data_IF_569999480984
#
_entry.id   IF_569999480984
#
_cell.length_a   1.000
_cell.length_b   1.000
_cell.length_c   1.000
_cell.angle_alpha   90.00
_cell.angle_beta   90.00
_cell.angle_gamma   90.00
#
_symmetry.space_group_name_H-M   'P 1'
#
loop_
_entity.id
_entity.type
_entity.pdbx_description
1 polymer ?
#
# COMPACT_ATOMS: atom_id res chain seq x y z
N UNK A 1 -9.91 21.26 27.10
CA UNK A 1 -9.42 21.18 26.08
C UNK A 1 -8.86 19.67 26.38
N UNK A 2 -9.71 18.85 25.14
CA UNK A 2 -9.18 17.17 24.69
C UNK A 2 -8.42 17.23 23.74
N UNK A 3 -7.27 16.33 24.27
CA UNK A 3 -6.38 15.93 23.17
C UNK A 3 -7.29 14.45 22.35
N UNK A 4 -6.78 15.16 20.95
CA UNK A 4 -7.68 13.85 20.47
C UNK A 4 -7.51 12.64 20.32
N UNK A 5 -8.33 11.68 20.94
CA UNK A 5 -8.15 10.46 21.47
C UNK A 5 -7.84 9.58 20.04
N UNK A 6 -6.18 9.45 20.48
CA UNK A 6 -5.20 8.53 19.44
C UNK A 6 -5.82 7.13 19.14
N UNK A 7 -6.48 6.37 18.92
CA UNK A 7 -7.33 5.55 18.30
C UNK A 7 -5.81 4.06 17.69
N UNK A 8 -5.32 3.30 18.16
CA UNK A 8 -4.43 2.64 17.49
C UNK A 8 -4.99 1.45 17.75
N UNK A 9 -4.73 0.51 16.12
CA UNK A 9 -4.77 -1.12 16.11
C UNK A 9 -3.26 -1.99 15.39
N UNK A 10 -3.57 -3.15 15.51
CA UNK A 10 -2.28 -3.54 14.81
C UNK A 10 -2.69 -3.73 13.22
N UNK A 11 -1.79 -4.03 12.65
CA UNK A 11 -1.41 -3.71 11.22
C UNK A 11 -2.14 -4.36 10.50
N UNK A 12 -1.59 -6.15 11.24
CA UNK A 12 -2.74 -7.18 10.49
C UNK A 12 -4.18 -7.20 10.42
N UNK A 13 -4.74 -6.66 11.18
CA UNK A 13 -5.95 -6.32 11.36
C UNK A 13 -6.46 -5.36 10.83
N UNK A 14 -5.49 -4.73 9.99
CA UNK A 14 -6.14 -3.69 8.40
C UNK A 14 -6.44 -4.76 6.86
N UNK A 15 -7.07 -4.40 6.13
CA UNK A 15 -7.22 -5.04 4.79
C UNK A 15 -7.28 -3.89 3.50
N UNK A 16 -6.59 -4.37 2.60
CA UNK A 16 -6.76 -3.34 1.58
C UNK A 16 -8.42 -3.29 0.80
N UNK A 17 -8.34 -2.17 0.44
CA UNK A 17 -9.59 -1.80 -0.25
C UNK A 17 -9.93 -0.69 -1.15
N UNK A 18 -9.88 -0.89 -2.69
CA UNK A 18 -9.61 0.09 -3.41
C UNK A 18 -11.18 0.46 -3.97
N UNK A 19 -11.10 2.06 -4.40
CA UNK A 19 -12.32 2.13 -4.86
C UNK A 19 -11.69 2.95 -6.16
N UNK A 20 -12.29 2.87 -7.47
CA UNK A 20 -12.64 3.45 -8.04
C UNK A 20 -13.42 4.61 -8.67
N UNK A 21 -12.85 5.52 -8.75
CA UNK A 21 -14.07 7.15 -8.96
C UNK A 21 -13.77 7.52 -10.38
N UNK A 22 -14.82 7.94 -10.57
CA UNK A 22 -14.45 8.42 -12.00
C UNK A 22 -14.78 10.34 -11.82
N UNK A 23 -13.84 10.99 -12.22
CA UNK A 23 -13.88 11.99 -12.48
C UNK A 23 -14.04 12.68 -13.46
N UNK A 24 -14.58 13.80 -13.81
CA UNK A 24 -14.76 14.21 -15.23
C UNK A 24 -13.78 15.10 -15.71
N UNK A 25 -13.37 14.60 -16.77
CA UNK A 25 -13.91 14.75 -18.13
C UNK A 25 -14.26 13.11 -18.53
N UNK A 26 -14.02 12.24 -17.55
CA UNK A 26 -14.04 10.75 -17.39
C UNK A 26 -12.64 9.82 -17.25
N UNK A 27 -11.68 10.41 -16.60
CA UNK A 27 -10.71 9.82 -15.68
C UNK A 27 -11.15 9.36 -14.74
N UNK A 28 -10.31 7.60 -14.17
CA UNK A 28 -10.60 7.05 -13.51
C UNK A 28 -9.78 7.43 -12.58
N UNK A 29 -9.48 7.65 -11.53
CA UNK A 29 -8.93 7.73 -9.77
C UNK A 29 -9.19 6.46 -9.13
N UNK A 30 -8.31 5.65 -9.02
CA UNK A 30 -7.84 4.62 -7.97
C UNK A 30 -7.78 4.97 -6.44
N UNK A 31 -7.99 4.99 -5.52
CA UNK A 31 -7.80 5.02 -4.27
C UNK A 31 -7.47 3.62 -3.22
N UNK A 32 -6.69 3.53 -2.84
CA UNK A 32 -6.18 2.21 -1.74
C UNK A 32 -7.08 3.21 -0.53
N UNK A 33 -7.48 2.29 0.37
CA UNK A 33 -7.38 2.27 1.59
C UNK A 33 -7.23 1.55 2.58
N UNK A 34 -6.65 1.77 3.56
CA UNK A 34 -6.48 0.46 4.72
C UNK A 34 -7.79 0.78 5.99
N UNK A 35 -8.57 -0.62 5.88
CA UNK A 35 -9.63 -0.78 6.24
C UNK A 35 -9.47 -1.55 7.65
N UNK A 36 -10.02 -0.92 8.92
CA UNK A 36 -9.85 -1.87 10.31
C UNK A 36 -10.72 -3.19 10.21
N UNK A 37 -10.59 -4.46 10.22
CA UNK A 37 -11.32 -5.15 10.19
C UNK A 37 -12.77 -5.15 11.85
N UNK A 38 -12.23 -4.76 12.40
CA UNK A 38 -13.02 -4.47 13.79
C UNK A 38 -13.51 -3.20 13.90
N UNK A 39 -12.65 -2.11 13.65
CA UNK A 39 -13.36 -0.81 14.37
C UNK A 39 -13.50 -0.02 13.20
N UNK A 40 -14.38 1.21 12.99
CA UNK A 40 -14.68 1.96 12.29
C UNK A 40 -13.24 3.17 11.85
N UNK A 41 -12.68 2.45 11.36
CA UNK A 41 -11.00 3.03 10.89
C UNK A 41 -10.75 2.96 9.63
N UNK A 42 -10.99 3.89 9.07
CA UNK A 42 -10.37 4.02 7.30
C UNK A 42 -9.20 5.08 7.15
N UNK A 43 -8.05 4.48 6.26
CA UNK A 43 -7.28 5.49 6.19
C UNK A 43 -6.64 5.41 4.25
N UNK A 44 -6.94 6.57 4.09
CA UNK A 44 -6.68 6.76 2.74
C UNK A 44 -5.48 6.88 2.44
N UNK A 45 -4.47 5.58 1.68
CA UNK A 45 -3.18 5.22 1.56
C UNK A 45 -2.78 5.77 0.49
N UNK A 46 -3.97 5.79 -0.50
CA UNK A 46 -3.45 6.00 -1.71
C UNK A 46 -3.34 7.54 -2.20
N UNK A 47 -3.19 8.30 -1.31
CA UNK A 47 -2.80 10.05 -1.22
C UNK A 47 -1.06 9.48 -1.41
N UNK A 48 -0.25 8.92 -0.95
CA UNK A 48 0.70 8.52 -0.89
C UNK A 48 1.68 8.12 -2.16
N UNK A 49 1.10 7.76 -2.79
CA UNK A 49 1.25 7.86 -4.43
C UNK A 49 0.84 8.44 -5.57
N UNK A 50 -0.62 9.54 -4.81
CA UNK A 50 -1.43 10.07 -5.72
C UNK A 50 -2.44 9.86 -6.81
N UNK A 51 -2.62 10.23 -7.54
CA UNK A 51 -3.72 9.88 -8.64
C UNK A 51 -2.89 8.80 -9.81
N UNK A 52 -3.28 7.39 -8.96
CA UNK A 52 -3.04 6.05 -9.74
C UNK A 52 -3.58 5.04 -10.35
N UNK A 53 -3.05 3.86 -10.77
CA UNK A 53 -3.42 2.80 -11.94
C UNK A 53 -3.64 1.78 -10.32
N UNK A 54 -4.76 0.73 -10.82
CA UNK A 54 -5.15 -0.18 -10.12
C UNK A 54 -3.72 -1.18 -9.18
N UNK A 55 -3.10 -1.43 -10.41
CA UNK A 55 -1.44 -1.77 -10.46
C UNK A 55 -0.78 -1.46 -9.21
N UNK A 56 -0.48 0.42 -9.46
CA UNK A 56 0.04 0.78 -8.18
C UNK A 56 -0.65 0.69 -7.12
N UNK A 57 -1.83 0.20 -6.85
CA UNK A 57 -2.49 0.35 -5.13
C UNK A 57 -2.15 -0.83 -5.08
N UNK A 58 -2.01 -2.13 -5.53
CA UNK A 58 -1.82 -3.27 -5.29
C UNK A 58 -0.11 -3.52 -5.29
N UNK A 59 0.81 -2.52 -5.54
CA UNK A 59 2.06 -2.43 -5.85
C UNK A 59 2.15 -1.74 -4.55
N UNK A 60 1.59 -0.72 -3.77
CA UNK A 60 1.77 0.07 -2.44
C UNK A 60 1.10 -0.96 -1.87
N UNK A 61 0.04 -1.99 -1.64
CA UNK A 61 -0.27 -2.80 -0.21
C UNK A 61 0.95 -3.77 -0.41
N UNK A 62 0.96 -4.23 -0.80
CA UNK A 62 2.57 -5.46 -1.12
C UNK A 62 3.60 -4.89 -0.36
N UNK A 63 4.39 -3.05 -0.91
CA UNK A 63 5.40 -2.80 -0.03
C UNK A 63 4.89 -2.52 1.29
N UNK A 64 3.61 -2.17 1.47
CA UNK A 64 3.39 -2.18 2.69
C UNK A 64 3.31 -3.72 3.63
N UNK A 65 3.10 -4.28 3.35
CA UNK A 65 2.77 -5.73 3.77
C UNK A 65 4.02 -6.71 4.06
N UNK A 66 5.28 -6.11 3.56
CA UNK A 66 6.82 -6.50 3.26
C UNK A 66 7.04 -6.12 3.93
N UNK A 67 6.87 -4.29 4.02
CA UNK A 67 7.54 -3.46 5.18
C UNK A 67 7.21 -3.47 6.34
N UNK A 68 6.06 -4.37 6.67
CA UNK A 68 5.75 -4.39 7.96
C UNK A 68 6.19 -5.87 8.50
N UNK A 69 6.70 -6.75 7.55
CA UNK A 69 6.85 -8.01 7.84
C UNK A 69 8.70 -7.81 8.06
N UNK A 70 8.99 -7.61 9.30
CA UNK A 70 10.18 -7.98 9.89
C UNK A 70 11.04 -9.28 9.68
N UNK A 71 10.14 -10.38 9.47
CA UNK A 71 11.14 -11.72 9.86
C UNK A 71 11.64 -11.65 8.49
N UNK A 72 11.53 -10.89 7.34
CA UNK A 72 11.85 -11.37 5.54
C UNK A 72 13.18 -9.96 5.36
N UNK A 73 13.92 -10.18 4.70
CA UNK A 73 14.58 -9.13 3.84
C UNK A 73 14.26 -8.19 3.44
N UNK A 74 14.20 -7.01 3.22
CA UNK A 74 13.65 -5.98 2.24
C UNK A 74 13.31 -6.25 1.08
N UNK A 75 12.36 -5.83 0.02
CA UNK A 75 12.20 -6.07 -0.81
C UNK A 75 13.72 -5.92 -1.96
N UNK A 76 14.07 -6.48 -3.49
CA UNK A 76 15.07 -6.15 -3.92
C UNK A 76 14.71 -5.34 -4.75
N UNK A 77 14.92 -3.99 -4.44
CA UNK A 77 14.29 -3.15 -5.07
C UNK A 77 15.40 -1.86 -5.52
N UNK A 78 15.94 -0.93 -6.65
CA UNK A 78 16.69 0.23 -6.06
C UNK A 78 16.20 0.86 -5.32
N UNK A 79 15.65 1.21 -4.73
CA UNK A 79 15.40 1.98 -3.33
C UNK A 79 15.85 1.77 -2.30
N UNK A 80 16.05 0.54 -2.23
CA UNK A 80 16.33 0.29 -0.90
C UNK A 80 17.65 -0.07 -0.88
N UNK A 81 18.34 0.12 -1.80
CA UNK A 81 19.41 -0.74 -1.73
C UNK A 81 21.05 -0.12 -1.07
N UNK A 82 20.88 0.82 -0.62
CA UNK A 82 21.52 1.79 0.19
C UNK A 82 21.03 1.72 1.49
N UNK A 83 19.85 0.77 1.97
CA UNK A 83 19.29 0.45 3.27
C UNK A 83 19.89 -0.77 3.83
N UNK A 84 19.93 -1.61 2.63
CA UNK A 84 20.20 -2.90 3.04
C UNK A 84 21.14 -3.50 3.94
N UNK A 85 22.32 -2.97 4.09
CA UNK A 85 23.03 -3.31 4.82
C UNK A 85 22.85 -2.69 6.65
N UNK A 86 21.38 -1.84 6.56
CA UNK A 86 21.38 -1.65 8.01
C UNK A 86 20.24 -2.28 8.57
N UNK A 87 19.47 -3.28 7.71
CA UNK A 87 18.62 -4.55 8.41
C UNK A 87 19.19 -5.50 8.76
N UNK A 88 19.27 -5.87 9.84
CA UNK A 88 20.01 -6.97 9.93
C UNK A 88 19.58 -8.45 9.25
N UNK A 89 18.15 -8.38 8.96
CA UNK A 89 17.70 -9.49 8.15
C UNK A 89 17.82 -9.74 6.90
N UNK A 90 18.03 -8.50 6.39
CA UNK A 90 18.45 -7.86 4.52
C UNK A 90 19.75 -8.53 4.97
N UNK A 91 20.68 -7.96 6.12
CA UNK A 91 22.20 -7.95 5.80
C UNK A 91 22.72 -9.43 5.62
N UNK A 92 22.08 -10.31 6.65
CA UNK A 92 22.57 -12.01 6.55
C UNK A 92 22.31 -12.45 5.49
N UNK A 93 20.99 -12.09 5.14
CA UNK A 93 20.21 -13.13 3.83
C UNK A 93 21.08 -12.74 2.50
N UNK A 94 21.71 -11.04 2.39
CA UNK A 94 22.56 -10.35 1.16
C UNK A 94 24.12 -11.53 1.80
N UNK A 95 24.58 -11.86 2.81
CA UNK A 95 25.67 -12.51 2.94
C UNK A 95 25.30 -13.63 2.56
N UNK A 96 24.91 -14.22 2.82
CA UNK A 96 24.66 -15.98 2.66
C UNK A 96 24.27 -16.31 1.16
N UNK A 97 23.28 -15.34 0.60
CA UNK A 97 23.31 -15.31 -0.90
C UNK A 97 24.42 -15.03 -1.51
N UNK A 98 25.69 -14.40 -1.44
CA UNK A 98 26.30 -13.27 -1.10
C UNK A 98 26.07 -12.21 -2.64
N UNK A 99 25.09 -11.48 -2.46
CA UNK A 99 24.56 -10.61 -3.04
C UNK A 99 25.72 -9.29 -3.29
N UNK A 100 25.77 -8.72 -3.99
CA UNK A 100 26.46 -7.71 -4.58
C UNK A 100 25.91 -6.21 -3.90
N UNK A 101 26.99 -5.50 -3.32
CA UNK A 101 26.52 -4.55 -2.06
C UNK A 101 25.67 -3.39 -3.60
N UNK A 102 26.34 -3.35 -4.45
CA UNK A 102 25.99 -2.30 -5.38
C UNK A 102 25.22 -2.96 -6.94
N UNK A 103 24.72 -3.75 -6.64
CA UNK A 103 23.92 -4.91 -7.34
C UNK A 103 22.97 -4.60 -8.50
N UNK A 104 22.01 -3.19 -8.04
CA UNK A 104 21.15 -2.57 -9.02
C UNK A 104 21.81 -1.59 -9.70
N UNK A 105 23.02 -0.26 -9.01
CA UNK A 105 23.64 0.41 -9.71
C UNK A 105 24.82 -0.48 -10.95
N UNK A 106 25.38 -1.48 -10.68
CA UNK A 106 26.42 -2.33 -11.21
C UNK A 106 25.46 -2.92 -12.94
N UNK A 107 24.26 -3.30 -12.65
CA UNK A 107 23.40 -3.86 -13.29
C UNK A 107 23.31 -3.49 -14.84
N UNK A 108 23.81 -4.39 -16.11
CA UNK A 108 23.57 -3.44 -17.03
C UNK A 108 22.18 -3.50 -17.44
N UNK A 109 21.84 -2.73 -18.76
CA UNK A 109 20.18 -2.64 -18.90
C UNK A 109 19.35 -3.36 -19.41
N UNK A 110 20.14 -4.66 -20.32
CA UNK A 110 19.66 -5.36 -20.39
C UNK A 110 18.75 -5.83 -19.41
N UNK A 111 19.54 -6.38 -18.05
CA UNK A 111 19.22 -7.05 -17.08
C UNK A 111 18.41 -6.49 -16.29
N UNK A 112 18.27 -5.11 -16.15
CA UNK A 112 17.42 -3.84 -15.23
C UNK A 112 15.70 -3.97 -16.08
N UNK A 113 16.02 -4.39 -17.43
CA UNK A 113 14.99 -4.21 -18.43
C UNK A 113 14.20 -5.34 -18.32
N UNK A 114 14.62 -6.34 -17.44
CA UNK A 114 13.99 -7.70 -17.24
C UNK A 114 13.83 -7.90 -16.42
N UNK A 115 14.32 -7.19 -15.01
CA UNK A 115 13.95 -7.18 -13.69
C UNK A 115 13.00 -5.87 -13.63
N UNK A 116 12.73 -5.45 -14.28
CA UNK A 116 11.24 -4.59 -14.28
C UNK A 116 10.46 -4.63 -14.81
N UNK A 117 10.46 -5.78 -15.91
CA UNK A 117 9.04 -6.50 -16.56
C UNK A 117 8.51 -7.59 -15.28
N UNK A 118 9.85 -8.27 -14.65
CA UNK A 118 9.22 -9.30 -13.70
C UNK A 118 8.98 -9.11 -12.77
N UNK A 119 9.14 -7.60 -12.29
CA UNK A 119 8.44 -6.88 -10.96
C UNK A 119 7.02 -6.16 -11.40
N UNK A 120 7.24 -6.01 -12.54
CA UNK A 120 5.63 -5.47 -12.88
C UNK A 120 4.57 -6.90 -13.21
N UNK A 121 4.77 -7.75 -13.72
CA UNK A 121 4.42 -9.34 -13.76
C UNK A 121 3.94 -9.41 -12.12
N UNK A 122 4.79 -9.43 -11.38
CA UNK A 122 4.68 -10.44 -10.28
C UNK A 122 3.51 -8.96 -9.12
N UNK A 123 3.58 -7.78 -9.40
CA UNK A 123 2.77 -6.84 -8.89
C UNK A 123 0.89 -7.41 -9.45
N UNK A 124 1.34 -7.87 -10.75
CA UNK A 124 -0.28 -8.38 -11.66
C UNK A 124 -0.78 -9.89 -10.95
N UNK A 125 0.19 -10.45 -10.49
CA UNK A 125 0.12 -11.87 -9.76
C UNK A 125 -0.75 -11.59 -8.40
N UNK A 126 -0.73 -10.29 -7.52
CA UNK A 126 -0.82 -10.14 -6.06
C UNK A 126 -2.65 -10.69 -6.14
N UNK A 127 -3.15 -11.59 -5.43
CA UNK A 127 -3.97 -12.15 -4.89
C UNK A 127 -4.89 -11.47 -4.23
N UNK A 128 -4.97 -10.27 -4.32
CA UNK A 128 -5.64 -9.15 -3.48
C UNK A 128 -6.78 -8.88 -4.23
N UNK A 129 -7.14 -9.15 -5.51
CA UNK A 129 -8.40 -9.08 -5.91
C UNK A 129 -9.49 -10.11 -5.34
N UNK A 130 -8.93 -11.70 -5.07
CA UNK A 130 -9.35 -12.77 -5.04
C UNK A 130 -9.93 -13.07 -3.22
N UNK A 131 -9.29 -12.21 -2.34
CA UNK A 131 -9.12 -12.19 -0.87
C UNK A 131 -11.08 -11.87 -0.41
N UNK A 132 -11.53 -12.72 0.02
CA UNK A 132 -13.12 -12.53 0.74
C UNK A 132 -13.38 -11.51 1.54
N UNK A 133 -14.32 -10.20 0.63
CA UNK A 133 -14.40 -9.19 1.68
C UNK A 133 -15.35 -9.16 2.54
N UNK A 134 -15.10 -9.63 3.88
CA UNK A 134 -14.85 -9.64 4.98
C UNK A 134 -15.87 -8.67 5.84
N UNK A 135 -15.76 -7.66 4.82
CA UNK A 135 -16.14 -6.06 4.84
C UNK A 135 -16.80 -5.54 4.09
N UNK A 136 -17.90 -6.15 2.84
CA UNK A 136 -18.60 -5.89 2.16
C UNK A 136 -20.00 -5.12 2.77
N UNK A 137 -20.25 -5.50 4.16
CA UNK A 137 -21.31 -4.60 4.80
C UNK A 137 -21.10 -3.76 5.77
N UNK A 138 -19.72 -3.35 6.15
CA UNK A 138 -19.23 -1.91 6.61
C UNK A 138 -19.33 -0.93 5.76
N UNK A 139 -19.20 -1.04 4.58
CA UNK A 139 -19.71 0.41 3.59
C UNK A 139 -21.17 0.87 3.76
N UNK A 140 -22.06 0.13 4.66
CA UNK A 140 -22.97 0.64 4.37
C UNK A 140 -23.46 1.90 5.60
N UNK A 141 -22.06 2.03 6.39
CA UNK A 141 -21.52 3.02 7.13
C UNK A 141 -20.72 3.83 6.63
N UNK A 142 -21.31 4.52 5.57
CA UNK A 142 -20.48 6.10 5.64
C UNK A 142 -21.29 6.89 6.36
N UNK A 143 -21.05 7.45 7.19
CA UNK A 143 -21.29 8.48 7.61
C UNK A 143 -21.94 9.65 6.84
N UNK A 144 -22.71 9.62 6.26
CA UNK A 144 -23.20 10.70 5.29
C UNK A 144 -23.22 12.01 5.65
N UNK A 145 -22.46 12.55 5.83
CA UNK A 145 -21.82 14.18 6.01
C UNK A 145 -23.56 15.13 5.87
N UNK A 146 -23.75 14.98 7.02
CA UNK A 146 -25.49 15.63 6.83
C UNK A 146 -24.42 17.35 7.02
N UNK A 147 -24.26 17.57 5.88
CA UNK A 147 -24.20 19.37 5.39
C UNK A 147 -25.81 19.99 6.39
N UNK A 148 -25.11 20.44 7.49
CA UNK A 148 -26.34 21.14 8.00
C UNK A 148 -26.62 22.12 7.34
N UNK A 149 -28.06 21.92 6.54
CA UNK A 149 -29.02 23.24 5.74
C UNK A 149 -28.55 24.31 6.79
N UNK A 150 -27.83 24.93 6.95
CA UNK A 150 -28.26 26.22 7.92
C UNK A 150 -29.97 26.56 7.58
N UNK A 151 -30.21 26.61 8.75
CA UNK A 151 -31.59 27.09 9.19
C UNK A 151 -31.86 28.40 8.61
N UNK A 152 -32.72 28.84 7.33
CA UNK A 152 -32.98 30.42 7.27
C UNK A 152 -34.02 30.30 8.70
N UNK A 153 -33.44 31.62 9.13
CA UNK A 153 -34.28 32.18 10.54
C UNK A 153 -34.09 33.54 10.71
N UNK A 154 -34.60 34.18 10.30
CA UNK A 154 -34.61 36.21 10.93
C UNK A 154 -35.08 36.85 9.19
#
# INVERSE_FOLDING_TARGET
TGKPEEETAPFYEFDAYLTNEVIYPGGTVHTLYLVNRYHPIVIPVGNLIGKTSHEECYALWDMLQNFMDTSRPLPDIPLWEEHRPNDPVTAEHDRQTQRPPRYWRDMDKETWKQKNEEMGLDVLRLTTPGRPDIMRKSWIYQPRYKKRRAATGG
#
